data_IF_664787030752
#
_entry.id   IF_664787030752
#
_cell.length_a   1.000
_cell.length_b   1.000
_cell.length_c   1.000
_cell.angle_alpha   90.00
_cell.angle_beta   90.00
_cell.angle_gamma   90.00
#
_symmetry.space_group_name_H-M   'P 1'
#
loop_
_entity.id
_entity.type
_entity.pdbx_description
1 polymer ?
#
# COMPACT_ATOMS: atom_id res chain seq x y z
N UNK A 1 -7.08 21.35 -8.83
CA UNK A 1 -5.88 20.41 -8.15
C UNK A 1 -4.78 20.65 -9.18
N UNK A 2 -3.77 21.13 -8.74
CA UNK A 2 -2.45 20.78 -9.52
C UNK A 2 -2.15 19.52 -9.71
N UNK A 3 -2.62 19.15 -11.13
CA UNK A 3 -2.13 17.42 -11.49
C UNK A 3 -0.45 17.76 -11.58
N UNK A 4 -0.24 16.64 -10.39
CA UNK A 4 1.04 16.23 -10.32
C UNK A 4 1.65 15.43 -11.67
N UNK A 5 2.43 16.22 -12.75
CA UNK A 5 2.74 15.77 -13.82
C UNK A 5 3.82 14.73 -13.66
N UNK A 6 3.67 13.55 -14.32
CA UNK A 6 4.98 12.56 -14.10
C UNK A 6 6.22 12.84 -15.40
N UNK A 7 7.06 12.98 -15.31
CA UNK A 7 7.97 13.27 -16.65
C UNK A 7 8.98 11.69 -16.62
N UNK A 8 9.14 11.41 -17.59
CA UNK A 8 10.08 10.29 -17.58
C UNK A 8 11.58 10.71 -17.24
N UNK A 9 11.98 12.16 -17.31
CA UNK A 9 13.23 12.70 -16.82
C UNK A 9 13.46 12.93 -15.43
N UNK A 10 12.02 12.82 -14.61
CA UNK A 10 12.31 12.96 -13.48
C UNK A 10 11.99 11.23 -12.69
N UNK A 11 11.55 10.74 -13.47
CA UNK A 11 11.60 8.91 -13.16
C UNK A 11 12.85 8.53 -13.41
N UNK A 12 13.68 8.97 -14.00
CA UNK A 12 14.92 8.79 -14.16
C UNK A 12 15.81 9.49 -13.05
N UNK A 13 15.38 10.53 -13.00
CA UNK A 13 16.54 11.63 -11.77
C UNK A 13 16.20 10.37 -10.37
N UNK A 14 14.77 10.79 -10.30
CA UNK A 14 14.63 9.93 -8.77
C UNK A 14 15.11 8.43 -8.80
N UNK A 15 15.44 7.82 -9.87
CA UNK A 15 15.51 6.39 -9.66
C UNK A 15 14.70 5.26 -10.21
N UNK A 16 13.32 5.58 -10.94
CA UNK A 16 12.12 4.29 -10.90
C UNK A 16 13.32 2.93 -11.98
N UNK A 17 12.91 2.13 -11.89
CA UNK A 17 13.12 0.95 -12.68
C UNK A 17 13.56 0.63 -13.81
N UNK A 18 14.34 -0.06 -14.61
CA UNK A 18 14.42 -0.03 -15.69
C UNK A 18 12.59 -0.26 -16.54
N UNK A 19 12.60 -1.68 -15.93
CA UNK A 19 11.26 -1.91 -16.28
C UNK A 19 10.35 -0.84 -16.11
N UNK A 20 9.38 0.21 -15.31
CA UNK A 20 8.77 0.87 -14.85
C UNK A 20 9.18 2.06 -15.95
N UNK A 21 10.20 2.55 -15.94
CA UNK A 21 10.53 3.60 -17.16
C UNK A 21 10.47 3.07 -18.62
N UNK A 22 9.97 1.56 -18.90
CA UNK A 22 9.82 1.33 -20.53
C UNK A 22 8.44 1.79 -20.58
N UNK A 23 7.97 0.79 -19.40
CA UNK A 23 6.32 0.81 -18.98
C UNK A 23 5.82 2.46 -19.21
N UNK A 24 6.29 3.27 -18.92
CA UNK A 24 5.90 4.60 -18.83
C UNK A 24 6.27 5.08 -20.55
N UNK A 25 7.39 4.98 -21.10
CA UNK A 25 7.33 5.06 -22.40
C UNK A 25 6.54 4.74 -22.93
N UNK A 26 6.06 3.37 -23.07
CA UNK A 26 5.33 2.63 -24.14
C UNK A 26 3.73 3.02 -23.73
N UNK A 27 3.20 3.86 -22.72
CA UNK A 27 2.55 3.99 -22.85
C UNK A 27 1.82 5.71 -22.78
N UNK A 28 2.86 6.12 -22.59
CA UNK A 28 3.12 7.62 -22.33
C UNK A 28 4.23 8.18 -23.42
N UNK A 29 4.07 8.25 -24.54
CA UNK A 29 5.11 8.13 -25.21
C UNK A 29 5.88 9.68 -25.14
N UNK A 30 4.54 11.28 -25.06
CA UNK A 30 5.28 12.21 -25.39
C UNK A 30 5.95 12.39 -23.68
N UNK A 31 6.38 11.74 -23.07
CA UNK A 31 7.63 11.60 -22.30
C UNK A 31 6.70 12.34 -21.14
N UNK A 32 5.57 12.40 -20.71
CA UNK A 32 4.88 13.15 -19.61
C UNK A 32 3.58 12.70 -19.67
N UNK A 33 2.92 12.70 -18.23
CA UNK A 33 1.40 11.95 -17.98
C UNK A 33 0.84 12.61 -16.63
N UNK A 34 -0.42 12.97 -16.77
CA UNK A 34 -1.13 12.51 -15.03
C UNK A 34 -0.59 11.86 -13.92
N UNK A 35 -0.25 11.86 -12.72
CA UNK A 35 -0.14 10.59 -12.25
C UNK A 35 -0.93 10.29 -11.60
N UNK A 36 -2.31 10.22 -12.10
CA UNK A 36 -3.79 9.58 -11.57
C UNK A 36 -3.99 8.62 -12.77
N UNK A 37 -3.47 9.10 -13.89
CA UNK A 37 -3.50 7.99 -15.29
C UNK A 37 -2.31 7.09 -15.12
N UNK A 38 -1.57 7.23 -14.68
CA UNK A 38 -0.09 6.45 -14.66
C UNK A 38 -0.59 5.46 -13.15
N UNK A 39 -1.19 5.70 -12.42
CA UNK A 39 -1.59 4.64 -11.62
C UNK A 39 -2.64 3.83 -12.09
N UNK A 40 -3.81 4.58 -12.54
CA UNK A 40 -5.01 3.64 -13.05
C UNK A 40 -4.62 3.25 -14.12
N UNK A 41 -3.27 3.08 -14.82
CA UNK A 41 -2.71 1.91 -15.95
C UNK A 41 -2.20 1.12 -15.44
N UNK A 42 -1.10 1.20 -14.46
CA UNK A 42 -0.60 0.23 -13.28
C UNK A 42 -1.65 -0.71 -12.79
N UNK A 43 -2.95 0.00 -12.11
CA UNK A 43 -3.69 -1.09 -11.93
C UNK A 43 -4.06 -1.92 -12.62
N UNK A 44 -4.66 -1.37 -13.94
CA UNK A 44 -5.49 -2.29 -15.08
C UNK A 44 -3.55 -3.54 -15.24
N UNK A 45 -2.74 -3.16 -14.93
CA UNK A 45 -1.78 -3.88 -15.65
C UNK A 45 -1.22 -5.00 -13.95
N UNK A 46 -1.55 -4.59 -12.74
CA UNK A 46 -1.31 -5.35 -11.86
C UNK A 46 -0.26 -4.80 -10.91
N UNK A 47 0.54 -3.59 -12.36
CA UNK A 47 2.30 -3.12 -11.17
C UNK A 47 1.94 -2.45 -10.23
N UNK A 48 1.72 -3.26 -9.00
CA UNK A 48 1.56 -2.64 -8.07
C UNK A 48 2.60 -1.71 -6.94
N UNK A 49 3.77 -2.81 -7.42
CA UNK A 49 5.23 -2.06 -6.92
C UNK A 49 5.48 -0.40 -7.83
N UNK A 50 5.23 -0.88 -9.05
CA UNK A 50 5.16 0.73 -9.36
C UNK A 50 4.26 1.64 -8.92
N UNK A 51 3.42 1.23 -8.55
CA UNK A 51 2.17 2.14 -7.72
C UNK A 51 2.79 2.51 -6.68
N UNK A 52 3.34 1.47 -5.70
CA UNK A 52 4.15 1.62 -4.40
C UNK A 52 5.62 2.48 -4.29
N UNK A 53 6.21 2.34 -5.48
CA UNK A 53 7.38 3.30 -6.20
C UNK A 53 6.93 4.69 -6.31
N UNK A 54 5.74 5.01 -6.86
CA UNK A 54 5.33 6.49 -7.27
C UNK A 54 4.76 6.75 -6.14
N UNK A 55 4.24 6.37 -5.22
CA UNK A 55 3.50 7.06 -3.93
C UNK A 55 4.86 7.40 -2.92
N UNK A 56 5.59 6.54 -2.90
CA UNK A 56 7.04 6.88 -1.94
C UNK A 56 7.82 7.72 -2.47
N UNK A 57 7.82 8.28 -3.50
CA UNK A 57 9.32 9.03 -4.56
C UNK A 57 8.27 10.25 -5.07
N UNK A 58 7.20 10.46 -5.46
CA UNK A 58 6.16 11.83 -5.66
C UNK A 58 5.82 12.35 -3.97
N UNK A 59 5.83 13.82 -4.09
CA UNK A 59 5.06 14.60 -3.40
C UNK A 59 3.98 15.08 -3.66
N UNK A 60 2.95 14.44 -2.62
CA UNK A 60 1.59 14.30 -2.67
C UNK A 60 1.30 14.89 -0.99
N UNK A 61 0.51 16.22 -1.63
CA UNK A 61 -0.39 16.82 -0.21
C UNK A 61 -1.43 16.96 -0.95
N UNK A 62 -2.16 15.63 -0.25
CA UNK A 62 -3.28 15.29 0.69
C UNK A 62 -3.67 15.35 1.71
N UNK A 63 -5.11 15.60 2.41
CA UNK A 63 -5.42 15.73 3.67
C UNK A 63 -5.71 14.31 3.93
N UNK A 64 -5.57 14.10 5.27
CA UNK A 64 -5.68 12.54 5.73
C UNK A 64 -7.13 12.62 5.32
N UNK A 65 -7.76 11.41 4.81
CA UNK A 65 -9.18 10.64 4.25
C UNK A 65 -9.48 9.54 5.37
N UNK A 66 -10.42 10.17 6.12
CA UNK A 66 -11.47 9.13 7.03
C UNK A 66 -12.19 9.04 6.32
N UNK A 67 -12.50 7.55 6.50
CA UNK A 67 -14.04 6.63 6.13
C UNK A 67 -14.74 5.90 7.74
N UNK A 68 -15.41 5.61 6.99
CA UNK A 68 -16.48 4.68 8.09
C UNK A 68 -15.64 2.78 8.07
N UNK A 69 -15.92 2.75 6.36
CA UNK A 69 -15.60 1.55 6.18
C UNK A 69 -14.85 1.43 4.83
N UNK A 70 -13.76 0.76 4.71
CA UNK A 70 -13.25 0.63 3.10
C UNK A 70 -13.85 0.53 2.15
N UNK A 71 -13.86 1.24 0.84
CA UNK A 71 -14.50 0.81 -0.46
C UNK A 71 -14.52 -0.44 -0.73
N UNK A 72 -15.47 -1.50 -0.92
CA UNK A 72 -15.59 -2.93 -1.47
C UNK A 72 -15.32 -2.45 -3.18
N UNK A 73 -14.01 -2.30 -3.15
CA UNK A 73 -12.82 -2.33 -4.37
C UNK A 73 -12.07 -3.04 -4.84
N UNK A 74 -11.36 -3.87 -5.73
CA UNK A 74 -10.35 -5.13 -5.25
C UNK A 74 -8.96 -4.49 -5.18
N UNK A 75 -8.84 -3.05 -5.35
CA UNK A 75 -7.91 -2.10 -5.20
C UNK A 75 -8.00 -0.78 -4.73
N UNK A 76 -7.80 -0.30 -3.87
CA UNK A 76 -7.89 1.14 -3.20
C UNK A 76 -6.13 1.80 -2.77
N UNK A 77 -6.45 3.10 -3.17
CA UNK A 77 -5.20 3.91 -3.86
C UNK A 77 -5.36 5.24 -3.30
N UNK A 78 -4.49 5.37 -2.30
CA UNK A 78 -5.09 6.72 -1.50
C UNK A 78 -3.14 7.96 -1.53
N UNK A 79 -2.90 8.42 -1.93
CA UNK A 79 -1.20 9.10 -2.15
C UNK A 79 -1.26 9.59 -0.21
N UNK A 80 -2.08 9.79 0.49
CA UNK A 80 -2.34 10.38 1.89
C UNK A 80 -2.84 9.42 2.50
N UNK A 81 -2.80 9.78 4.17
CA UNK A 81 -2.86 9.04 5.24
C UNK A 81 -4.54 8.76 4.86
N UNK A 82 -4.61 7.29 5.54
CA UNK A 82 -6.08 6.50 5.06
C UNK A 82 -6.25 6.49 6.72
N UNK A 83 -7.91 6.66 7.19
CA UNK A 83 -8.28 6.33 8.60
C UNK A 83 -9.48 5.90 8.49
N UNK A 84 -9.69 4.56 9.13
CA UNK A 84 -10.80 3.53 9.07
C UNK A 84 -11.16 3.88 10.37
N UNK A 85 -12.46 4.29 10.81
CA UNK A 85 -13.09 4.21 12.06
C UNK A 85 -13.72 2.54 12.37
N UNK A 86 -13.47 1.99 13.26
CA UNK A 86 -13.83 0.45 13.61
C UNK A 86 -13.22 -0.67 13.02
N UNK A 87 -13.51 -1.69 12.66
CA UNK A 87 -13.07 -2.87 12.74
C UNK A 87 -12.94 -2.81 10.65
N UNK A 88 -11.80 -3.83 10.06
CA UNK A 88 -11.43 -3.72 8.56
C UNK A 88 -11.18 -5.06 8.38
N UNK A 89 -11.72 -5.77 7.60
CA UNK A 89 -11.36 -6.84 6.49
C UNK A 89 -10.89 -6.34 5.09
N UNK A 90 -9.60 -6.60 5.02
CA UNK A 90 -9.09 -6.54 3.48
C UNK A 90 -8.66 -7.87 2.99
N UNK A 91 -9.37 -7.73 1.67
CA UNK A 91 -9.18 -9.13 0.80
C UNK A 91 -8.58 -8.73 -0.51
N UNK A 92 -8.16 -7.57 -0.72
CA UNK A 92 -7.39 -7.23 -1.75
C UNK A 92 -6.17 -5.82 -1.76
N UNK A 93 -6.12 -4.88 -2.77
CA UNK A 93 -5.24 -4.41 -2.17
C UNK A 93 -5.25 -3.18 -1.81
N UNK A 94 -4.67 -2.60 -1.22
CA UNK A 94 -4.11 -1.20 -0.41
C UNK A 94 -3.20 -0.46 -0.79
N UNK A 95 -3.20 0.70 -1.12
CA UNK A 95 -1.74 1.12 -1.96
C UNK A 95 -2.05 2.27 -0.72
N UNK A 96 -1.25 2.99 0.03
CA UNK A 96 -1.10 3.98 0.90
C UNK A 96 0.73 4.91 1.22
N UNK A 97 0.76 5.75 0.62
CA UNK A 97 2.33 6.47 1.61
C UNK A 97 2.17 7.32 3.07
N UNK A 98 0.67 7.64 3.38
CA UNK A 98 0.39 8.50 4.15
C UNK A 98 0.29 7.11 5.80
N UNK A 99 0.08 6.08 5.29
CA UNK A 99 -0.14 5.01 5.88
C UNK A 99 -1.40 4.55 6.08
N UNK A 100 -1.96 3.30 6.70
CA UNK A 100 -3.28 2.62 6.77
C UNK A 100 -3.31 2.64 8.23
N UNK A 101 -4.59 4.03 8.48
CA UNK A 101 -4.63 3.97 10.53
C UNK A 101 -6.11 3.20 10.81
N UNK A 102 -6.31 2.03 11.37
CA UNK A 102 -7.97 1.47 11.99
C UNK A 102 -7.86 1.34 13.36
N UNK A 103 -8.96 2.44 13.65
CA UNK A 103 -9.41 2.31 15.29
C UNK A 103 -9.61 1.14 15.63
N UNK A 104 -9.64 0.09 15.20
CA UNK A 104 -10.23 -1.04 15.76
C UNK A 104 -9.12 -2.59 14.90
N UNK A 105 -9.99 -3.64 15.04
CA UNK A 105 -9.32 -5.01 14.45
C UNK A 105 -9.20 -4.61 12.70
N UNK A 106 -7.35 -4.88 12.46
CA UNK A 106 -7.81 -5.23 11.03
C UNK A 106 -7.48 -6.61 10.64
N UNK A 107 -7.56 -7.10 9.65
CA UNK A 107 -8.00 -8.62 9.21
C UNK A 107 -6.95 -7.91 7.83
N UNK A 108 -6.44 -8.97 7.12
CA UNK A 108 -5.68 -9.01 6.29
C UNK A 108 -5.07 -10.56 5.45
N UNK A 109 -5.98 -10.68 5.01
CA UNK A 109 -6.04 -12.61 4.98
C UNK A 109 -6.50 -12.73 3.14
N UNK A 110 -6.18 -13.72 2.58
CA UNK A 110 -6.88 -14.42 1.25
C UNK A 110 -5.50 -13.68 0.11
N UNK A 111 -4.61 -13.63 0.05
CA UNK A 111 -3.50 -13.21 -0.68
C UNK A 111 -3.91 -10.81 -1.15
N UNK A 112 -4.70 -10.94 0.09
CA UNK A 112 -4.59 -9.81 0.46
C UNK A 112 -3.12 -8.89 0.48
N UNK A 113 -2.75 -7.76 -0.08
CA UNK A 113 -1.68 -6.78 0.02
C UNK A 113 -1.85 -5.18 0.42
N UNK A 114 -1.25 -4.95 1.67
CA UNK A 114 -1.27 -3.76 1.87
C UNK A 114 0.26 -2.92 1.34
N UNK A 115 0.58 -2.07 0.79
CA UNK A 115 1.55 -1.81 0.11
C UNK A 115 1.53 0.49 1.45
N UNK A 116 2.26 -0.11 2.67
CA UNK A 116 2.10 0.97 3.24
C UNK A 116 2.47 0.73 5.24
N UNK A 117 2.86 1.83 5.41
CA UNK A 117 2.73 1.20 7.04
C UNK A 117 1.46 1.17 7.33
N UNK A 118 1.12 0.38 8.23
CA UNK A 118 -0.08 0.03 8.97
C UNK A 118 -0.48 0.35 10.71
N UNK A 119 -1.31 0.66 11.46
CA UNK A 119 -1.39 0.88 12.61
C UNK A 119 -3.04 0.27 12.75
N UNK A 120 -2.93 -0.39 13.74
CA UNK A 120 -4.42 -0.74 14.48
C UNK A 120 -4.55 -1.63 15.82
N UNK A 121 -5.41 -1.44 16.49
CA UNK A 121 -5.60 -1.76 17.97
C UNK A 121 -4.70 -3.28 17.96
N UNK A 122 -5.59 -4.53 16.83
CA UNK A 122 -5.15 -5.92 16.90
C UNK A 122 -5.43 -5.77 15.61
N UNK A 123 -4.01 -6.41 15.05
CA UNK A 123 -3.57 -6.94 13.42
C UNK A 123 -3.48 -8.71 13.47
N UNK A 124 -4.37 -8.53 12.49
CA UNK A 124 -4.38 -10.10 12.00
C UNK A 124 -3.78 -10.08 10.32
N UNK A 125 -2.60 -10.65 9.86
CA UNK A 125 -2.32 -11.02 8.79
C UNK A 125 -1.87 -12.61 8.81
N UNK A 126 -3.00 -13.55 7.65
CA UNK A 126 -3.10 -14.58 7.32
C UNK A 126 -3.91 -14.94 6.42
N UNK A 127 -3.29 -16.39 6.06
CA UNK A 127 -3.73 -16.62 4.82
C UNK A 127 -3.10 -16.21 3.13
N UNK A 128 -2.01 -15.87 3.55
CA UNK A 128 -1.26 -15.43 2.31
C UNK A 128 -0.92 -13.62 2.30
N UNK A 129 -2.05 -13.15 3.28
CA UNK A 129 -2.25 -11.65 3.00
C UNK A 129 -0.51 -10.87 3.57
N UNK A 130 -0.20 -9.98 2.95
CA UNK A 130 0.47 -8.91 3.25
C UNK A 130 0.66 -7.75 3.88
N UNK A 131 1.40 -7.20 4.39
CA UNK A 131 1.87 -6.19 4.93
C UNK A 131 3.46 -5.52 4.44
N UNK A 132 3.65 -5.26 3.28
CA UNK A 132 4.33 -4.44 2.78
C UNK A 132 5.73 -3.30 3.28
N UNK A 133 5.01 -2.64 4.05
CA UNK A 133 5.04 -1.87 5.32
C UNK A 133 5.41 -2.02 6.71
N UNK A 134 5.63 -1.43 7.63
CA UNK A 134 5.29 -1.79 9.37
C UNK A 134 4.29 -1.49 9.52
N UNK A 135 4.06 -2.88 10.56
CA UNK A 135 2.77 -2.69 11.30
C UNK A 135 3.41 -2.27 12.87
N UNK A 136 1.93 -1.63 13.27
CA UNK A 136 2.24 -1.03 14.89
C UNK A 136 0.76 -1.63 15.40
N UNK A 137 0.99 -2.04 16.23
CA UNK A 137 -0.70 -2.27 17.31
C UNK A 137 -0.25 -2.59 18.49
N UNK A 138 -1.02 -3.02 19.21
CA UNK A 138 -0.74 -3.35 20.50
C UNK A 138 -0.95 -5.12 20.77
N UNK A 139 -1.60 -5.74 19.62
CA UNK A 139 -1.93 -7.42 19.41
C UNK A 139 -1.68 -7.29 18.03
N UNK A 140 -0.39 -8.10 17.37
CA UNK A 140 -0.13 -8.15 16.10
C UNK A 140 0.16 -9.90 16.17
N UNK A 141 -0.76 -10.27 15.22
CA UNK A 141 -1.10 -12.09 14.90
C UNK A 141 -0.49 -12.20 13.55
N UNK A 142 0.53 -13.05 13.60
CA UNK A 142 0.97 -13.49 11.92
C UNK A 142 0.74 -15.21 11.90
N UNK A 143 -0.06 -15.46 10.96
CA UNK A 143 -0.13 -16.97 11.14
C UNK A 143 -0.76 -17.42 9.63
N UNK A 144 -0.84 -19.06 9.68
CA UNK A 144 -1.32 -19.13 7.52
C UNK A 144 -0.60 -18.42 6.35
N UNK A 145 1.12 -18.82 6.31
CA UNK A 145 1.74 -17.93 5.34
C UNK A 145 1.38 -16.25 5.51
N UNK A 146 0.69 -16.40 6.36
CA UNK A 146 0.89 -14.31 6.25
C UNK A 146 1.98 -13.65 6.40
N UNK A 147 2.95 -12.39 5.58
CA UNK A 147 3.86 -11.87 5.47
C UNK A 147 3.55 -10.33 6.31
N UNK A 148 4.70 -9.82 7.33
CA UNK A 148 4.66 -8.24 7.83
C UNK A 148 6.28 -7.86 6.83
N UNK A 149 6.69 -7.33 5.85
CA UNK A 149 7.91 -7.14 5.24
C UNK A 149 8.85 -5.92 6.01
N UNK A 150 8.03 -4.91 6.67
CA UNK A 150 8.67 -3.71 7.25
C UNK A 150 9.20 -3.77 8.52
N UNK A 151 8.41 -4.84 9.56
CA UNK A 151 8.82 -5.21 10.82
C UNK A 151 7.75 -5.10 11.47
N UNK A 152 7.67 -5.64 12.96
CA UNK A 152 6.23 -5.56 13.88
C UNK A 152 6.51 -5.10 15.24
N UNK A 153 5.58 -4.35 15.47
CA UNK A 153 5.92 -2.68 16.88
C UNK A 153 4.45 -3.21 17.48
N UNK A 154 4.57 -4.17 18.21
CA UNK A 154 3.31 -4.63 19.70
C UNK A 154 3.67 -4.75 20.62
N UNK A 155 2.64 -4.38 21.75
CA UNK A 155 2.86 -5.50 23.14
C UNK A 155 2.85 -6.53 22.85
N UNK A 156 1.96 -7.15 22.05
CA UNK A 156 2.02 -8.85 22.02
C UNK A 156 2.17 -9.29 20.79
N UNK A 157 3.23 -9.62 19.90
CA UNK A 157 3.68 -10.57 18.94
C UNK A 157 3.66 -11.79 18.98
N UNK A 158 2.50 -12.39 17.93
CA UNK A 158 2.32 -13.91 17.63
C UNK A 158 2.56 -13.95 16.52
N UNK A 159 3.67 -14.87 16.38
CA UNK A 159 3.78 -16.10 14.57
C UNK A 159 3.86 -17.35 14.97
N UNK A 160 2.79 -17.81 14.31
CA UNK A 160 2.48 -19.37 14.19
C UNK A 160 2.19 -19.81 12.21
N UNK A 161 1.87 -20.88 12.23
CA UNK A 161 1.71 -21.46 10.80
C UNK A 161 1.79 -20.92 9.43
N UNK A 162 3.82 -21.02 10.08
CA UNK A 162 4.32 -20.48 8.58
C UNK A 162 3.94 -18.89 8.36
N UNK A 163 3.44 -18.36 9.30
CA UNK A 163 3.59 -16.60 9.43
C UNK A 163 5.14 -16.29 9.73
N UNK A 164 5.37 -14.90 8.99
CA UNK A 164 6.84 -14.24 8.51
C UNK A 164 6.68 -12.34 9.03
N UNK A 165 7.83 -12.21 9.67
CA UNK A 165 8.25 -11.00 9.86
C UNK A 165 9.31 -10.80 9.53
N UNK A 166 9.70 -9.90 8.91
CA UNK A 166 11.22 -9.33 8.14
C UNK A 166 11.35 -7.63 8.40
N UNK A 167 12.24 -7.44 9.02
CA UNK A 167 12.14 -5.88 9.59
C UNK A 167 13.12 -5.20 10.56
#
# INVERSE_FOLDING_TARGET
METTTITLQELRKKGACYAGRMLFKKYYPEGNADYWDVIKKCIALEEFRHIDWILRTLDFTLPDLVLDELPDEPVFVYPGKVIIRGDVKITGEVLTKGGLYVSGKLTVCGYARIWGNTKADEINVSDYGCIHGRAYGETINVSGDGYIGGGAYGETIKVSDYGCIDG
#
